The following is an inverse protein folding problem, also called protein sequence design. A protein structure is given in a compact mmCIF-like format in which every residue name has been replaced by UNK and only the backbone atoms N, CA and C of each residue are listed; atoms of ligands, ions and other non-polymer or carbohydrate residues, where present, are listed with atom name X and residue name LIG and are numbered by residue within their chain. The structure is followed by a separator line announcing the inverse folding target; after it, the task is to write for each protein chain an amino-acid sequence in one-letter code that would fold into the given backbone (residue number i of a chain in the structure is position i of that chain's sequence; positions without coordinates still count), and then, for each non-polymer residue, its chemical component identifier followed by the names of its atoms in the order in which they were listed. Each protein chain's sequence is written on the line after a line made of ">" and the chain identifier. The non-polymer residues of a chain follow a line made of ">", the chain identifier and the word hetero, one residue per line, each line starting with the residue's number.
data_IF_839295497563
#
_entry.id   IF_839295497563
#
_cell.length_a   1.000
_cell.length_b   1.000
_cell.length_c   1.000
_cell.angle_alpha   90.00
_cell.angle_beta   90.00
_cell.angle_gamma   90.00
#
_symmetry.space_group_name_H-M   'P 1'
#
loop_
_entity.id
_entity.type
_entity.pdbx_description
1 polymer ?
#
# COMPACT_ATOMS: atom_id res chain seq x y z
N UNK A 1 29.26 7.13 5.88
CA UNK A 1 28.70 5.89 5.67
C UNK A 1 29.03 6.24 3.56
N UNK A 2 29.38 5.11 3.39
CA UNK A 2 30.53 5.05 1.87
C UNK A 2 29.25 4.61 0.93
N UNK A 3 28.37 5.71 0.33
CA UNK A 3 27.36 5.39 -0.92
C UNK A 3 27.65 4.40 -1.32
N UNK A 4 29.14 4.57 -2.26
CA UNK A 4 29.44 3.14 -2.96
C UNK A 4 29.20 2.12 -2.71
N UNK A 5 28.97 1.45 -1.04
CA UNK A 5 29.06 0.05 -0.82
C UNK A 5 27.79 0.28 -0.52
N UNK A 6 26.37 1.40 -0.59
CA UNK A 6 25.22 1.31 0.01
C UNK A 6 23.99 0.42 -0.99
N UNK A 7 24.66 0.79 -2.52
CA UNK A 7 24.29 0.76 -3.85
C UNK A 7 24.48 0.45 -4.84
N UNK A 8 24.37 -1.33 -4.94
CA UNK A 8 24.93 -2.43 -5.82
C UNK A 8 23.85 -2.04 -7.13
N UNK A 9 24.38 -2.59 -8.37
CA UNK A 9 23.64 -2.03 -9.40
C UNK A 9 21.78 -3.10 -9.34
N UNK A 10 22.11 -4.30 -8.75
CA UNK A 10 20.77 -5.26 -8.41
C UNK A 10 20.35 -3.97 -7.56
N UNK A 11 20.32 -3.45 -6.20
CA UNK A 11 20.07 -2.29 -5.59
C UNK A 11 19.41 -1.40 -6.44
N UNK A 12 20.04 -1.15 -7.65
CA UNK A 12 19.50 0.31 -7.93
C UNK A 12 18.28 0.02 -8.86
N UNK A 13 18.22 -1.54 -9.52
CA UNK A 13 17.43 -1.86 -10.74
C UNK A 13 16.39 -2.11 -9.92
N UNK A 14 16.29 -2.45 -8.65
CA UNK A 14 15.70 -2.69 -7.78
C UNK A 14 14.48 -1.80 -7.30
N UNK A 15 14.76 -0.34 -7.10
CA UNK A 15 14.52 1.14 -7.01
C UNK A 15 14.07 1.15 -7.95
N UNK A 16 13.97 0.91 -9.46
CA UNK A 16 13.34 1.55 -10.02
C UNK A 16 12.17 0.96 -10.43
N UNK A 17 11.77 -0.60 -10.20
CA UNK A 17 10.55 -1.23 -10.30
C UNK A 17 10.29 -0.64 -9.12
N UNK A 18 10.60 -0.81 -8.20
CA UNK A 18 9.76 -0.30 -6.26
C UNK A 18 8.91 1.10 -6.71
N UNK A 19 9.99 1.89 -7.13
CA UNK A 19 9.26 3.47 -7.85
C UNK A 19 8.33 3.42 -8.35
N UNK A 20 8.69 2.85 -9.47
CA UNK A 20 7.83 2.33 -10.74
C UNK A 20 6.24 2.09 -10.63
N UNK A 21 6.21 0.97 -9.55
CA UNK A 21 5.12 0.67 -9.03
C UNK A 21 4.32 1.96 -7.80
N UNK A 22 5.14 2.15 -6.95
CA UNK A 22 4.77 3.43 -6.28
C UNK A 22 3.86 4.55 -6.99
N UNK A 23 4.73 5.04 -7.93
CA UNK A 23 4.72 6.03 -9.08
C UNK A 23 2.48 5.46 -9.99
N UNK A 24 2.78 4.48 -10.54
CA UNK A 24 1.71 4.20 -10.86
C UNK A 24 0.54 4.01 -9.69
N UNK A 25 0.56 3.47 -8.74
CA UNK A 25 0.14 3.75 -7.88
C UNK A 25 -0.42 5.19 -7.21
N UNK A 26 0.32 6.09 -7.39
CA UNK A 26 0.06 7.42 -7.44
C UNK A 26 -0.86 7.91 -8.08
N UNK A 27 -0.62 7.70 -9.53
CA UNK A 27 -1.33 7.99 -10.71
C UNK A 27 -3.09 7.50 -10.56
N UNK A 28 -3.34 6.06 -10.59
CA UNK A 28 -4.17 5.09 -10.23
C UNK A 28 -4.91 5.67 -8.80
N UNK A 29 -4.34 5.28 -8.08
CA UNK A 29 -5.00 5.28 -6.33
C UNK A 29 -5.05 6.75 -6.03
N UNK A 30 -4.31 7.02 -6.11
CA UNK A 30 -4.06 8.70 -5.07
C UNK A 30 -4.83 9.74 -6.01
N UNK A 31 -4.71 9.95 -7.42
CA UNK A 31 -5.39 11.02 -8.27
C UNK A 31 -6.49 9.89 -9.13
N UNK A 32 -7.19 8.92 -8.46
CA UNK A 32 -8.36 8.27 -8.33
C UNK A 32 -9.39 9.17 -8.61
N UNK A 33 -9.75 9.97 -7.87
CA UNK A 33 -10.68 11.09 -7.68
C UNK A 33 -10.47 12.29 -8.42
N UNK A 34 -9.30 12.68 -8.98
CA UNK A 34 -8.97 13.87 -9.62
C UNK A 34 -9.65 13.25 -11.34
N UNK A 35 -9.40 12.22 -11.50
CA UNK A 35 -10.27 11.50 -12.68
C UNK A 35 -11.16 11.38 -12.99
N UNK A 36 -12.00 10.34 -11.93
CA UNK A 36 -13.26 10.05 -12.35
C UNK A 36 -14.06 10.98 -11.65
N UNK A 37 -14.18 11.95 -10.50
CA UNK A 37 -15.04 12.55 -10.22
C UNK A 37 -15.58 14.00 -11.04
N UNK A 38 -16.33 14.52 -10.73
CA UNK A 38 -17.29 15.87 -11.47
C UNK A 38 -16.09 16.68 -12.59
N UNK A 39 -14.99 17.14 -12.07
CA UNK A 39 -14.05 18.08 -12.78
C UNK A 39 -13.13 17.01 -13.27
N UNK A 40 -13.41 15.50 -13.53
CA UNK A 40 -12.79 14.36 -14.42
C UNK A 40 -14.09 13.95 -15.20
N UNK A 41 -13.48 12.77 -15.29
CA UNK A 41 -14.85 12.37 -16.41
C UNK A 41 -16.50 12.43 -15.82
N UNK A 42 -16.71 13.04 -14.56
CA UNK A 42 -17.72 13.10 -14.35
C UNK A 42 -18.75 11.94 -13.39
N UNK A 43 -18.18 10.57 -12.92
CA UNK A 43 -18.48 10.27 -12.00
C UNK A 43 -18.61 10.72 -10.63
N UNK A 44 -20.07 10.29 -9.69
CA UNK A 44 -19.98 10.26 -8.83
C UNK A 44 -19.47 10.11 -7.27
N UNK A 45 -19.42 10.03 -6.26
CA UNK A 45 -18.01 9.53 -5.69
C UNK A 45 -18.64 8.11 -5.13
N UNK A 46 -19.91 7.84 -5.37
CA UNK A 46 -20.70 6.62 -4.91
C UNK A 46 -20.01 5.65 -6.02
N UNK A 47 -20.36 6.02 -7.73
CA UNK A 47 -19.24 5.49 -8.71
C UNK A 47 -17.92 5.04 -8.62
N UNK A 48 -17.63 5.98 -8.32
CA UNK A 48 -16.00 6.17 -7.55
C UNK A 48 -15.23 4.93 -6.70
N UNK A 49 -16.33 4.93 -5.51
CA UNK A 49 -16.24 3.75 -4.54
C UNK A 49 -16.35 2.74 -5.14
N UNK A 50 -17.57 2.79 -5.53
CA UNK A 50 -17.25 1.53 -6.53
C UNK A 50 -16.85 0.18 -7.54
N UNK A 51 -15.95 1.45 -8.19
CA UNK A 51 -14.74 1.64 -9.43
C UNK A 51 -13.59 0.82 -8.50
N UNK A 52 -13.30 1.91 -7.27
CA UNK A 52 -12.03 1.59 -6.39
C UNK A 52 -12.46 0.08 -5.82
N UNK A 53 -13.25 -0.32 -5.13
CA UNK A 53 -13.76 -1.67 -4.51
C UNK A 53 -13.77 -2.55 -5.58
N UNK A 54 -14.60 -2.55 -6.57
CA UNK A 54 -14.37 -3.68 -7.63
C UNK A 54 -12.70 -3.75 -8.09
N UNK A 55 -12.27 -2.70 -8.25
CA UNK A 55 -10.25 -2.74 -8.75
C UNK A 55 -9.38 -3.45 -7.76
N UNK A 56 -9.64 -3.04 -6.26
CA UNK A 56 -8.93 -4.01 -4.98
C UNK A 56 -9.60 -5.31 -4.66
N UNK A 57 -11.07 -5.67 -5.11
CA UNK A 57 -11.10 -7.47 -4.96
C UNK A 57 -10.36 -7.72 -5.98
N UNK A 58 -10.34 -7.29 -7.42
CA UNK A 58 -9.73 -7.86 -8.32
C UNK A 58 -8.52 -8.34 -8.55
N UNK A 59 -7.92 -6.86 -8.14
CA UNK A 59 -5.96 -7.26 -7.99
C UNK A 59 -6.17 -7.82 -6.50
N UNK A 60 -7.25 -8.08 -5.16
CA UNK A 60 -6.23 -8.81 -4.11
C UNK A 60 -7.04 -10.73 -4.97
N UNK A 61 -7.84 -10.71 -5.59
CA UNK A 61 -7.83 -12.44 -6.17
C UNK A 61 -6.89 -12.38 -6.93
N UNK A 62 -6.44 -11.66 -8.13
CA UNK A 62 -5.46 -12.11 -9.15
C UNK A 62 -4.11 -12.60 -8.64
N UNK A 63 -3.67 -11.53 -7.73
CA UNK A 63 -2.46 -11.68 -6.98
C UNK A 63 -1.77 -13.09 -6.64
N UNK A 64 -2.76 -13.78 -5.76
CA UNK A 64 -2.56 -15.13 -4.98
C UNK A 64 -2.83 -16.05 -6.52
N UNK A 65 -3.43 -16.18 -7.21
CA UNK A 65 -3.59 -17.14 -8.51
C UNK A 65 -2.37 -16.90 -9.33
N UNK A 66 -1.85 -15.50 -9.79
CA UNK A 66 -0.66 -15.80 -10.06
C UNK A 66 0.37 -15.83 -9.83
N UNK A 67 0.64 -15.80 -8.34
CA UNK A 67 1.61 -16.14 -7.69
C UNK A 67 1.91 -17.83 -7.27
N UNK A 68 0.65 -18.36 -7.46
CA UNK A 68 0.58 -19.61 -7.08
C UNK A 68 1.08 -20.60 -8.70
N UNK A 69 0.52 -19.79 -9.86
CA UNK A 69 0.73 -20.07 -11.04
C UNK A 69 2.38 -20.00 -11.45
N UNK A 70 3.44 -18.55 -10.85
CA UNK A 70 4.48 -18.77 -10.98
C UNK A 70 4.89 -19.74 -10.20
N UNK A 71 4.96 -20.14 -9.23
CA UNK A 71 5.42 -20.87 -8.50
C UNK A 71 5.33 -22.74 -9.04
N UNK A 72 4.17 -23.02 -9.58
CA UNK A 72 3.88 -24.31 -9.80
C UNK A 72 4.71 -24.26 -11.33
N UNK A 73 4.97 -23.31 -12.32
CA UNK A 73 5.65 -22.97 -13.93
C UNK A 73 6.88 -22.91 -13.82
N UNK A 74 7.64 -23.13 -13.29
CA UNK A 74 9.28 -23.17 -13.86
C UNK A 74 9.80 -22.41 -14.78
N UNK A 75 9.09 -22.62 -15.91
CA UNK A 75 9.53 -21.97 -17.47
C UNK A 75 8.64 -20.42 -17.03
N UNK A 76 7.88 -20.07 -16.18
CA UNK A 76 6.84 -18.58 -16.24
C UNK A 76 7.60 -17.62 -15.48
N UNK A 77 8.90 -16.82 -16.17
CA UNK A 77 9.18 -16.21 -15.47
C UNK A 77 8.61 -14.70 -15.12
N UNK A 78 9.25 -14.60 -13.75
CA UNK A 78 8.41 -12.92 -13.29
C UNK A 78 8.47 -12.24 -14.22
N UNK A 79 9.75 -11.54 -15.19
CA UNK A 79 9.35 -10.68 -16.08
C UNK A 79 8.26 -10.73 -16.99
N UNK A 80 8.51 -12.23 -17.75
CA UNK A 80 7.26 -12.39 -18.52
C UNK A 80 5.63 -11.76 -18.10
N UNK A 81 5.42 -12.24 -16.44
CA UNK A 81 4.47 -11.88 -16.14
C UNK A 81 4.38 -10.07 -15.68
N UNK A 82 4.76 -10.01 -15.59
CA UNK A 82 4.64 -8.45 -15.41
C UNK A 82 4.90 -7.73 -16.22
N UNK A 83 5.54 -7.67 -17.68
CA UNK A 83 5.42 -7.56 -18.84
C UNK A 83 3.80 -7.48 -19.25
N UNK A 84 3.15 -8.55 -19.60
CA UNK A 84 1.85 -8.78 -19.66
C UNK A 84 0.93 -8.25 -19.31
N UNK A 85 1.35 -7.92 -17.42
CA UNK A 85 0.17 -6.94 -16.44
C UNK A 85 0.70 -5.46 -17.65
N UNK A 86 1.84 -5.10 -17.44
CA UNK A 86 1.87 -3.20 -18.06
C UNK A 86 1.88 -3.43 -19.32
N UNK A 87 1.57 -4.64 -20.17
CA UNK A 87 1.31 -4.10 -21.32
C UNK A 87 -0.77 -3.76 -21.38
N UNK A 88 -1.33 -4.72 -20.70
CA UNK A 88 -2.83 -4.74 -20.49
C UNK A 88 -2.53 -2.95 -19.84
N UNK A 89 -1.89 -2.72 -18.96
CA UNK A 89 -2.21 -1.44 -18.24
C UNK A 89 -2.23 -0.24 -19.35
N UNK A 90 -0.81 -0.44 -20.22
CA UNK A 90 -1.10 0.39 -21.22
C UNK A 90 -2.08 0.81 -22.26
N UNK A 91 -2.25 -0.26 -22.29
CA UNK A 91 -3.68 -0.52 -23.52
C UNK A 91 -5.09 0.70 -22.92
N UNK A 92 -5.33 -0.16 -21.71
CA UNK A 92 -6.24 0.30 -20.80
C UNK A 92 -5.87 2.17 -20.45
N UNK A 93 -4.56 3.01 -20.27
CA UNK A 93 -4.75 4.18 -19.68
C UNK A 93 -4.72 4.91 -21.86
N UNK A 94 -4.57 4.02 -22.52
CA UNK A 94 -4.75 4.58 -23.99
C UNK A 94 -5.93 4.84 -23.87
N UNK A 95 -6.85 3.36 -23.97
CA UNK A 95 -8.20 3.58 -24.18
C UNK A 95 -9.16 5.04 -22.97
N UNK A 96 -8.82 4.94 -21.54
CA UNK A 96 -8.96 5.89 -20.48
C UNK A 96 -8.86 7.52 -21.20
N UNK A 97 -7.57 7.19 -22.47
CA UNK A 97 -7.35 8.41 -22.48
C UNK A 97 -7.92 8.92 -24.14
N UNK A 98 -8.55 7.72 -24.74
CA UNK A 98 -8.67 8.01 -25.79
C UNK A 98 -10.81 8.21 -25.75
N UNK A 99 -11.23 7.69 -24.21
CA UNK A 99 -12.87 7.78 -24.11
C UNK A 99 -12.91 7.87 -23.05
N UNK A 100 -12.75 9.57 -22.23
CA UNK A 100 -12.62 9.90 -21.11
C UNK A 100 -14.19 10.28 -20.75
N UNK A 101 -15.26 8.98 -21.32
CA UNK A 101 -16.74 9.77 -20.69
C UNK A 101 -17.21 8.60 -19.19
N UNK A 102 -18.22 9.26 -18.84
CA UNK A 102 -18.91 8.38 -18.17
C UNK A 102 -19.68 7.72 -18.53
N UNK A 103 -19.22 6.50 -18.49
CA UNK A 103 -19.96 5.25 -18.74
C UNK A 103 -19.52 4.13 -18.58
N UNK A 104 -20.31 2.90 -19.04
CA UNK A 104 -19.59 2.03 -18.64
C UNK A 104 -17.93 1.14 -18.64
N UNK A 105 -17.87 1.46 -19.95
CA UNK A 105 -16.65 1.15 -20.82
C UNK A 105 -15.72 1.65 -19.59
N UNK A 106 -15.38 2.89 -19.50
CA UNK A 106 -14.95 3.93 -18.80
C UNK A 106 -13.70 3.16 -17.47
N UNK A 107 -15.79 3.20 -16.33
CA UNK A 107 -15.42 2.41 -15.42
C UNK A 107 -14.77 1.21 -15.36
N UNK A 108 -15.15 0.01 -16.42
CA UNK A 108 -14.47 -1.48 -16.49
C UNK A 108 -12.94 -1.50 -16.85
N UNK A 109 -12.77 -0.45 -17.86
CA UNK A 109 -11.16 -0.28 -18.14
C UNK A 109 -10.28 0.51 -16.64
N UNK A 110 -10.86 1.10 -15.87
CA UNK A 110 -10.29 2.11 -14.72
C UNK A 110 -10.17 0.46 -13.63
N UNK A 111 -11.23 -0.44 -13.25
CA UNK A 111 -11.47 -1.56 -12.73
C UNK A 111 -10.33 -2.39 -13.14
N UNK A 112 -10.50 -2.54 -14.74
CA UNK A 112 -9.32 -3.94 -14.79
C UNK A 112 -7.68 -3.08 -14.65
N UNK A 113 -7.47 -1.94 -15.17
CA UNK A 113 -6.12 -1.51 -14.29
C UNK A 113 -6.12 -1.61 -13.06
N UNK A 114 -6.63 -1.38 -12.46
CA UNK A 114 -6.37 -1.36 -10.90
C UNK A 114 -6.17 -2.96 -10.52
N UNK A 115 -6.88 -3.69 -11.03
CA UNK A 115 -6.63 -5.33 -11.23
C UNK A 115 -5.46 -5.73 -11.76
N UNK A 116 -5.08 -5.33 -12.70
CA UNK A 116 -4.07 -5.15 -13.32
C UNK A 116 -2.61 -5.15 -12.24
N UNK A 117 -2.48 -4.04 -11.68
CA UNK A 117 -1.51 -2.92 -11.16
C UNK A 117 -1.61 -3.91 -9.74
N UNK A 118 -2.22 -4.63 -9.21
CA UNK A 118 -2.17 -4.75 -7.43
C UNK A 118 -0.75 -5.48 -7.85
N UNK A 119 -0.91 -7.31 -8.73
CA UNK A 119 -0.56 -8.44 -8.63
C UNK A 119 1.46 -7.80 -9.18
N UNK A 120 1.62 -6.54 -9.94
CA UNK A 120 2.92 -6.26 -10.02
C UNK A 120 3.42 -6.19 -8.58
N UNK A 121 3.30 -5.90 -8.06
CA UNK A 121 3.67 -5.54 -6.13
C UNK A 121 4.23 -6.74 -5.65
N UNK A 122 3.00 -7.77 -5.95
CA UNK A 122 3.13 -9.14 -4.91
C UNK A 122 4.40 -9.58 -5.89
N UNK A 123 4.23 -9.41 -7.01
CA UNK A 123 5.28 -10.27 -7.56
C UNK A 123 6.89 -9.80 -7.71
N UNK A 124 6.97 -8.22 -7.35
CA UNK A 124 8.01 -7.26 -7.48
C UNK A 124 9.01 -8.15 -5.78
N UNK A 125 7.87 -7.85 -4.62
CA UNK A 125 8.19 -8.78 -3.50
C UNK A 125 8.60 -10.41 -3.59
N UNK A 126 8.25 -11.16 -4.62
CA UNK A 126 8.65 -12.17 -4.98
C UNK A 126 10.00 -12.49 -5.28
N UNK A 127 10.20 -11.40 -6.15
CA UNK A 127 11.37 -11.33 -6.75
C UNK A 127 12.91 -11.01 -5.81
N UNK A 128 12.02 -10.23 -5.25
CA UNK A 128 13.17 -9.37 -3.62
C UNK A 128 13.23 -11.44 -2.93
N UNK A 129 12.45 -11.88 -2.49
CA UNK A 129 12.64 -13.16 -1.86
C UNK A 129 14.01 -13.98 -2.61
N UNK A 130 13.90 -13.90 -4.09
CA UNK A 130 14.75 -14.82 -4.69
C UNK A 130 16.22 -14.02 -4.86
N UNK A 131 15.90 -13.25 -5.25
CA UNK A 131 17.45 -12.18 -5.16
C UNK A 131 18.30 -12.12 -4.16
N UNK A 132 17.82 -12.62 -2.51
CA UNK A 132 18.00 -12.82 -1.22
C UNK A 132 18.71 -14.23 -1.28
N UNK A 133 18.00 -14.52 -2.14
CA UNK A 133 18.00 -16.98 -1.48
C UNK A 133 19.38 -16.65 -2.63
N UNK A 134 19.16 -15.98 -3.88
CA UNK A 134 20.43 -16.05 -4.85
C UNK A 134 21.74 -15.27 -4.78
N UNK A 135 21.74 -14.82 -2.84
CA UNK A 135 22.78 -14.16 -2.66
C UNK A 135 23.29 -12.82 -3.01
N UNK A 136 21.84 -12.34 -3.97
CA UNK A 136 22.39 -11.40 -4.71
C UNK A 136 22.72 -9.85 -3.77
N UNK A 137 23.25 -8.97 -3.89
CA UNK A 137 23.91 -7.67 -3.21
C UNK A 137 22.66 -6.82 -3.29
N UNK A 138 21.41 -7.30 -3.16
CA UNK A 138 20.23 -6.52 -2.69
C UNK A 138 20.27 -5.78 -1.30
N UNK A 139 19.57 -4.37 -1.16
CA UNK A 139 19.66 -3.51 -0.10
C UNK A 139 18.11 -3.66 -0.19
N UNK A 140 16.88 -4.44 0.44
CA UNK A 140 15.51 -4.41 0.13
C UNK A 140 15.28 -2.85 1.00
N UNK A 141 15.72 -2.71 2.36
CA UNK A 141 15.33 -1.53 2.89
C UNK A 141 15.53 -0.17 2.00
N UNK A 142 16.93 -0.17 1.65
CA UNK A 142 17.10 1.09 0.90
C UNK A 142 16.30 1.13 -0.45
N UNK A 143 16.62 0.40 -0.99
CA UNK A 143 15.28 0.03 -2.73
C UNK A 143 13.75 0.27 -2.06
N UNK A 144 13.15 0.08 -1.07
CA UNK A 144 12.12 -0.18 -0.54
C UNK A 144 11.69 1.78 -0.13
N UNK A 145 12.59 2.39 0.26
CA UNK A 145 12.50 3.78 0.61
C UNK A 145 12.30 4.57 -0.75
N UNK A 146 12.37 4.41 -1.86
CA UNK A 146 12.39 4.80 -3.03
C UNK A 146 10.65 4.92 -3.77
N UNK A 147 9.99 4.04 -3.00
CA UNK A 147 8.60 4.20 -3.34
C UNK A 147 8.20 5.31 -3.38
N UNK A 148 8.36 5.24 -1.82
CA UNK A 148 7.71 6.90 -1.44
C UNK A 148 8.82 7.97 -1.84
N UNK A 149 9.71 7.96 -1.93
CA UNK A 149 10.32 9.27 -2.38
C UNK A 149 10.40 9.69 -3.81
N UNK A 150 9.90 8.66 -4.54
CA UNK A 150 9.07 8.29 -6.18
C UNK A 150 7.36 8.81 -6.01
N UNK A 151 6.78 8.86 -4.88
CA UNK A 151 5.53 9.07 -4.81
C UNK A 151 4.99 10.29 -4.59
N UNK A 152 6.31 11.10 -3.29
CA UNK A 152 6.57 12.13 -3.03
C UNK A 152 7.05 13.25 -4.45
N UNK A 153 7.90 12.57 -5.31
CA UNK A 153 7.99 13.34 -6.26
C UNK A 153 6.66 13.58 -7.53
N UNK A 154 6.09 12.37 -7.67
CA UNK A 154 5.27 12.47 -8.75
C UNK A 154 4.00 13.28 -8.50
N UNK A 155 3.34 12.56 -7.04
CA UNK A 155 2.89 14.03 -6.63
C UNK A 155 2.29 14.94 -6.54
N UNK A 156 3.85 15.52 -5.76
CA UNK A 156 3.37 16.83 -6.63
C UNK A 156 3.65 17.21 -7.85
N UNK A 157 4.53 16.64 -8.67
CA UNK A 157 4.35 17.18 -10.03
C UNK A 157 2.84 17.01 -10.99
N UNK A 158 2.18 15.57 -10.97
CA UNK A 158 1.11 15.65 -11.03
C UNK A 158 -0.43 16.44 -10.47
N UNK A 159 0.10 16.70 -9.17
CA UNK A 159 -0.59 17.68 -8.67
C UNK A 159 -0.99 19.48 -9.36
N UNK A 160 0.24 19.94 -9.86
CA UNK A 160 0.89 21.00 -10.36
C UNK A 160 0.34 20.76 -11.73
N UNK A 161 0.58 19.39 -12.25
CA UNK A 161 0.20 19.48 -13.71
C UNK A 161 -1.36 19.02 -14.29
N UNK A 162 -2.20 18.68 -13.50
CA UNK A 162 -3.52 18.61 -13.32
C UNK A 162 -3.86 19.69 -12.99
N UNK A 163 -3.80 20.51 -12.38
CA UNK A 163 -4.54 22.00 -12.03
C UNK A 163 -4.00 22.72 -13.47
N UNK A 164 -3.35 22.70 -13.90
CA UNK A 164 -2.40 23.33 -15.08
C UNK A 164 -3.10 22.90 -17.23
N UNK A 165 -3.57 21.73 -17.14
CA UNK A 165 -3.69 21.09 -18.11
C UNK A 165 -4.58 19.64 -18.02
N UNK A 166 -5.53 19.99 -16.82
CA UNK A 166 -6.78 19.00 -16.58
C UNK A 166 -6.70 17.43 -15.83
N UNK A 167 -7.11 16.34 -15.59
CA UNK A 167 -6.96 15.64 -15.63
C UNK A 167 -6.30 14.87 -16.37
N UNK A 168 -6.86 14.85 -17.96
CA UNK A 168 -6.36 14.33 -19.36
C UNK A 168 -4.85 13.83 -18.79
N UNK A 169 -4.05 14.60 -18.17
CA UNK A 169 -1.93 14.33 -18.67
C UNK A 169 -2.00 13.06 -17.70
N UNK A 170 -3.44 12.00 -16.30
CA UNK A 170 -2.76 11.39 -15.97
C UNK A 170 -3.24 10.16 -16.96
N UNK A 171 -3.18 10.27 -17.72
CA UNK A 171 -2.75 8.44 -18.81
C UNK A 171 -1.47 8.84 -19.06
N UNK A 172 -1.19 10.26 -19.47
CA UNK A 172 0.53 9.71 -19.79
C UNK A 172 1.43 9.61 -18.88
N UNK A 173 1.12 10.26 -18.17
CA UNK A 173 1.95 10.18 -16.77
C UNK A 173 1.64 8.45 -16.60
N UNK A 174 0.96 8.01 -16.38
CA UNK A 174 0.45 6.38 -16.56
C UNK A 174 1.91 5.56 -17.85
N UNK A 175 1.43 6.03 -18.47
CA UNK A 175 2.27 5.76 -19.86
C UNK A 175 3.86 5.64 -19.79
N UNK A 176 3.95 6.91 -19.51
CA UNK A 176 5.52 7.31 -18.83
C UNK A 176 6.08 6.22 -17.64
N UNK A 177 5.41 6.36 -16.52
CA UNK A 177 5.43 5.26 -15.82
C UNK A 177 5.66 3.73 -16.18
N UNK A 178 4.72 3.15 -17.01
CA UNK A 178 4.74 1.74 -17.38
C UNK A 178 6.10 1.59 -18.04
N UNK A 179 6.48 2.71 -18.87
CA UNK A 179 8.03 3.00 -19.95
C UNK A 179 8.75 2.52 -18.89
N UNK A 180 9.18 3.22 -17.81
CA UNK A 180 10.11 3.18 -16.85
C UNK A 180 10.23 1.78 -16.07
N UNK A 181 8.97 1.29 -15.89
CA UNK A 181 8.62 -0.33 -15.18
C UNK A 181 9.17 -1.50 -16.15
N UNK A 182 8.59 -0.91 -17.58
CA UNK A 182 9.51 -2.27 -18.45
C UNK A 182 11.06 -1.78 -17.93
N UNK A 183 11.12 -1.03 -18.70
CA UNK A 183 12.65 -0.65 -18.41
C UNK A 183 13.39 -1.23 -17.14
N UNK A 184 12.75 -0.98 -15.88
CA UNK A 184 13.50 -1.48 -15.06
C UNK A 184 13.37 -3.14 -14.61
N UNK A 185 11.90 -3.64 -15.38
CA UNK A 185 11.89 -4.95 -15.07
C UNK A 185 12.92 -5.65 -16.33
N UNK A 186 13.42 -5.15 -16.83
CA UNK A 186 14.53 -5.62 -18.17
C UNK A 186 15.75 -6.00 -17.44
N UNK A 187 16.07 -4.92 -16.48
CA UNK A 187 17.25 -4.92 -15.80
C UNK A 187 17.50 -5.84 -14.90
N UNK A 188 16.65 -6.21 -13.72
CA UNK A 188 16.08 -6.20 -12.42
C UNK A 188 16.31 -8.17 -13.31
N UNK A 189 15.75 -8.37 -14.31
CA UNK A 189 15.49 -9.70 -14.51
C UNK A 189 16.95 -10.15 -15.71
N UNK A 190 18.14 -9.40 -15.70
CA UNK A 190 19.25 -9.95 -16.06
C UNK A 190 19.54 -10.17 -15.18
N UNK A 191 19.86 -9.44 -13.52
CA UNK A 191 20.35 -9.37 -12.59
C UNK A 191 19.63 -11.07 -11.50
N UNK A 192 18.77 -11.15 -12.11
CA UNK A 192 18.47 -12.69 -11.17
C UNK A 192 18.74 -13.51 -11.83
N UNK A 193 18.64 -13.78 -13.02
CA UNK A 193 19.21 -14.74 -14.43
C UNK A 193 20.83 -15.07 -13.99
N UNK A 194 21.56 -13.89 -13.66
CA UNK A 194 22.97 -14.08 -13.53
C UNK A 194 23.36 -14.15 -12.02
N UNK A 195 22.44 -14.42 -10.70
CA UNK A 195 22.49 -14.75 -9.34
C UNK A 195 21.80 -16.07 -9.34
N UNK A 196 21.13 -16.85 -10.40
CA UNK A 196 20.28 -17.93 -10.28
C UNK A 196 21.45 -18.70 -10.71
N UNK A 197 22.30 -18.25 -12.02
CA UNK A 197 23.23 -19.20 -12.83
C UNK A 197 24.02 -19.21 -11.53
N UNK A 198 24.48 -18.92 -10.78
CA UNK A 198 25.79 -18.61 -10.11
C UNK A 198 25.37 -19.47 -8.63
N UNK A 199 24.07 -19.83 -8.94
CA UNK A 199 24.13 -21.11 -7.22
C UNK A 199 24.29 -22.37 -7.71
N UNK A 200 24.53 -23.23 -6.54
CA UNK A 200 24.92 -24.73 -6.82
C UNK A 200 23.63 -25.09 -6.95
N UNK A 201 23.81 -25.94 -7.80
CA UNK A 201 22.09 -26.55 -7.82
C UNK A 201 21.97 -27.65 -6.58
N UNK A 202 20.85 -27.25 -5.69
CA UNK A 202 20.07 -28.36 -4.88
C UNK A 202 19.66 -27.46 -3.69
N UNK A 203 19.72 -26.18 -3.53
CA UNK A 203 19.29 -25.54 -2.65
C UNK A 203 18.12 -25.39 -2.45
N UNK A 204 16.29 -26.09 -2.58
CA UNK A 204 15.42 -25.98 -2.84
C UNK A 204 14.98 -25.75 -1.06
N UNK A 205 14.53 -24.54 -0.66
CA UNK A 205 13.94 -23.70 0.54
C UNK A 205 13.10 -25.09 1.07
N UNK A 206 12.96 -25.55 1.81
CA UNK A 206 11.86 -26.55 2.91
C UNK A 206 10.71 -25.70 3.71
N UNK A 207 9.73 -25.08 2.73
CA UNK A 207 8.79 -24.56 3.32
C UNK A 207 7.83 -25.77 4.09
N UNK A 208 8.01 -25.38 5.61
CA UNK A 208 7.35 -26.20 6.71
C UNK A 208 5.88 -26.20 6.50
N UNK A 209 4.46 -26.98 6.52
CA UNK A 209 3.48 -27.12 6.33
C UNK A 209 2.89 -25.87 7.66
N UNK A 210 2.31 -25.18 6.69
CA UNK A 210 1.53 -24.02 7.69
C UNK A 210 0.49 -24.86 7.94
N UNK A 211 -0.44 -24.09 9.38
CA UNK A 211 -1.64 -24.52 9.94
C UNK A 211 -2.51 -23.98 8.93
N UNK A 212 -3.76 -24.90 8.61
CA UNK A 212 -5.18 -24.62 7.97
C UNK A 212 -5.34 -23.04 8.94
N UNK A 213 -6.47 -22.30 7.97
CA UNK A 213 -6.74 -21.06 8.10
C UNK A 213 -8.05 -21.62 9.43
N UNK A 214 -8.70 -21.93 9.48
CA UNK A 214 -9.84 -21.99 10.29
C UNK A 214 -8.76 -22.82 12.32
N UNK A 215 -7.65 -23.55 12.03
CA UNK A 215 -6.70 -23.92 13.33
C UNK A 215 -6.09 -22.50 13.80
N UNK A 216 -5.81 -21.97 12.82
CA UNK A 216 -5.16 -20.50 12.94
C UNK A 216 -5.41 -19.37 13.41
N UNK A 217 -7.01 -19.09 13.23
CA UNK A 217 -7.77 -18.52 14.07
C UNK A 217 -8.28 -18.71 15.06
N UNK A 218 -8.24 -20.28 15.13
CA UNK A 218 -8.73 -20.70 16.89
C UNK A 218 -7.51 -20.54 17.72
N UNK A 219 -6.14 -20.97 17.14
CA UNK A 219 -5.24 -20.44 17.64
C UNK A 219 -4.83 -19.39 18.29
N UNK A 220 -4.88 -18.34 17.35
CA UNK A 220 -4.31 -16.86 17.59
C UNK A 220 -5.99 -16.00 17.56
N UNK A 221 -6.60 -16.09 18.90
CA UNK A 221 -7.86 -15.28 18.46
C UNK A 221 -8.01 -14.36 18.61
N UNK A 222 -6.92 -13.48 19.76
CA UNK A 222 -6.27 -12.30 20.12
C UNK A 222 -6.04 -11.48 19.14
N UNK A 223 -4.90 -12.09 18.63
CA UNK A 223 -4.47 -11.63 16.92
C UNK A 223 -5.54 -11.44 16.01
N UNK A 224 -6.23 -12.27 15.76
CA UNK A 224 -7.33 -11.97 15.21
C UNK A 224 -8.27 -11.08 15.31
N UNK A 225 -8.52 -10.99 16.41
CA UNK A 225 -9.08 -9.61 17.09
C UNK A 225 -8.61 -8.27 16.80
N UNK A 226 -7.45 -8.31 17.36
CA UNK A 226 -6.41 -6.93 16.85
C UNK A 226 -6.78 -6.82 14.93
N UNK A 227 -6.25 -7.56 14.51
CA UNK A 227 -6.56 -7.46 13.03
C UNK A 227 -8.01 -7.22 12.34
N UNK A 228 -9.22 -7.60 13.00
CA UNK A 228 -10.46 -7.04 12.83
C UNK A 228 -10.60 -5.71 12.99
N UNK A 229 -10.31 -5.26 13.97
CA UNK A 229 -10.03 -3.97 14.61
C UNK A 229 -9.49 -2.86 13.52
N UNK A 230 -8.12 -3.31 13.32
CA UNK A 230 -7.33 -2.82 12.29
C UNK A 230 -8.25 -2.86 10.79
N UNK A 231 -8.88 -3.91 10.38
CA UNK A 231 -9.81 -3.23 9.16
C UNK A 231 -10.47 -1.91 9.50
N UNK A 232 -11.46 -1.87 10.30
CA UNK A 232 -12.52 -0.84 10.73
C UNK A 232 -10.92 0.46 11.05
N UNK A 233 -10.59 0.44 11.47
CA UNK A 233 -9.12 1.93 11.46
C UNK A 233 -9.01 1.66 10.25
N UNK A 234 -8.67 0.69 9.25
CA UNK A 234 -8.50 1.27 7.54
C UNK A 234 -9.55 1.32 6.83
N UNK A 235 -10.68 1.42 7.21
CA UNK A 235 -12.13 2.15 6.37
C UNK A 235 -11.37 3.66 6.88
N UNK A 236 -11.23 3.93 8.07
CA UNK A 236 -11.44 5.51 7.83
C UNK A 236 -10.28 6.33 7.01
N UNK A 237 -8.99 5.47 7.56
CA UNK A 237 -7.79 5.98 6.79
C UNK A 237 -7.81 5.89 5.24
N UNK A 238 -8.50 5.08 4.18
CA UNK A 238 -8.62 4.59 2.98
C UNK A 238 -10.00 5.84 2.80
N UNK A 239 -10.85 6.05 3.58
CA UNK A 239 -11.83 7.08 2.83
C UNK A 239 -10.88 8.45 3.29
N UNK A 240 -10.24 9.25 3.67
CA UNK A 240 -9.64 9.98 3.77
C UNK A 240 -8.74 9.75 2.52
N UNK A 241 -7.47 9.00 2.38
CA UNK A 241 -6.75 8.48 1.01
C UNK A 241 -7.40 8.57 0.08
N UNK A 242 -8.80 8.12 -0.28
CA UNK A 242 -9.46 7.93 -1.51
C UNK A 242 -9.93 8.87 -2.09
N UNK A 243 -10.81 9.76 -1.52
CA UNK A 243 -11.44 11.08 -1.26
C UNK A 243 -10.64 12.19 -0.97
N UNK A 244 -9.49 12.28 -0.56
CA UNK A 244 -8.23 13.42 -0.52
C UNK A 244 -8.76 15.06 -0.91
N UNK A 245 -9.18 14.55 -2.68
CA UNK A 245 -9.43 15.84 -3.21
C UNK A 245 -10.90 16.41 -2.87
N UNK A 246 -11.56 15.92 -2.04
CA UNK A 246 -12.79 16.49 -1.55
C UNK A 246 -12.75 17.28 -0.44
N UNK A 247 -11.84 16.43 0.57
CA UNK A 247 -11.37 17.33 1.48
C UNK A 247 -10.78 19.11 1.28
N UNK A 248 -9.89 18.70 0.42
CA UNK A 248 -9.10 19.86 -0.21
C UNK A 248 -10.27 20.90 -0.89
N UNK A 249 -10.42 20.93 -1.64
CA UNK A 249 -11.83 21.35 -2.45
C UNK A 249 -13.18 22.12 -0.83
N UNK A 250 -13.42 21.21 -0.13
CA UNK A 250 -14.44 21.68 0.87
C UNK A 250 -13.19 22.84 1.63
N UNK A 251 -12.19 22.81 1.78
CA UNK A 251 -11.32 23.88 2.36
C UNK A 251 -10.84 25.02 1.11
N UNK A 252 -11.41 24.99 -0.44
CA UNK A 252 -10.78 26.02 -1.03
C UNK A 252 -9.30 25.80 -1.85
N UNK A 253 -9.27 24.65 -1.69
CA UNK A 253 -8.05 24.22 -2.27
C UNK A 253 -8.25 23.28 -3.75
N UNK A 254 -7.14 22.96 -4.55
CA UNK A 254 -7.23 22.70 -5.81
C UNK A 254 -6.50 21.40 -5.97
N UNK A 255 -6.04 21.07 -6.87
CA UNK A 255 -5.60 19.58 -7.39
C UNK A 255 -4.14 19.79 -7.05
N UNK A 256 -3.55 20.96 -6.89
CA UNK A 256 -1.71 21.28 -7.27
C UNK A 256 -1.59 21.43 -5.16
N UNK A 257 -2.44 21.71 -4.48
CA UNK A 257 -2.65 21.89 -3.01
C UNK A 257 -2.65 20.38 -2.39
N UNK A 258 -3.68 19.27 -3.18
CA UNK A 258 -3.51 18.15 -3.03
C UNK A 258 -2.37 16.84 -3.29
N UNK A 259 -1.86 17.28 -4.25
CA UNK A 259 -0.14 17.09 -4.70
C UNK A 259 0.22 17.39 -3.46
N UNK A 260 0.52 18.87 -3.13
CA UNK A 260 1.19 18.83 -1.97
C UNK A 260 1.32 18.52 -0.48
N UNK A 261 -0.01 18.35 -0.39
CA UNK A 261 -0.66 17.46 0.72
C UNK A 261 -0.43 16.25 0.83
N UNK A 262 -0.10 15.18 -0.35
CA UNK A 262 -0.22 13.86 -0.74
C UNK A 262 1.76 13.60 -0.57
N UNK A 263 2.15 14.71 -0.94
CA UNK A 263 3.70 14.69 -1.29
C UNK A 263 3.93 14.63 0.75
N UNK A 264 4.00 15.82 1.43
CA UNK A 264 4.34 16.30 2.89
C UNK A 264 3.63 14.73 3.58
N UNK A 265 2.13 13.97 3.30
CA UNK A 265 2.27 12.94 4.25
C UNK A 265 2.99 12.13 4.16
N UNK A 266 3.26 11.62 2.12
CA UNK A 266 4.19 10.25 2.66
C UNK A 266 5.75 10.89 2.97
N UNK A 267 6.68 12.09 3.19
CA UNK A 267 7.34 12.86 3.44
C UNK A 267 7.67 12.85 4.81
N UNK A 268 6.31 12.50 6.12
CA UNK A 268 5.82 12.68 7.27
C UNK A 268 6.32 11.35 7.94
N UNK A 269 6.17 10.36 7.03
CA UNK A 269 6.06 8.73 7.23
C UNK A 269 7.84 8.47 7.08
N UNK A 270 8.25 9.10 6.36
CA UNK A 270 9.78 8.87 5.78
C UNK A 270 11.12 8.35 7.21
N UNK A 271 10.98 9.22 8.31
CA UNK A 271 11.58 9.27 9.60
C UNK A 271 11.07 8.09 10.36
N UNK A 272 9.95 7.96 10.20
CA UNK A 272 9.29 6.60 11.20
C UNK A 272 9.87 5.27 10.53
N UNK A 273 9.66 5.20 9.27
CA UNK A 273 9.86 4.27 8.58
C UNK A 273 11.23 3.83 8.39
N UNK A 274 12.61 5.08 8.48
CA UNK A 274 13.85 4.28 8.26
C UNK A 274 14.46 4.47 9.64
N UNK A 275 13.86 5.15 10.58
CA UNK A 275 14.70 4.81 11.87
C UNK A 275 13.83 4.24 13.18
N UNK A 276 12.83 3.09 12.22
CA UNK A 276 11.84 1.91 13.37
C UNK A 276 12.96 1.23 14.40
N UNK A 277 14.03 0.99 13.75
CA UNK A 277 15.00 0.12 14.72
C UNK A 277 15.64 0.83 15.59
N UNK A 278 15.41 2.13 15.49
CA UNK A 278 15.95 2.87 16.90
C UNK A 278 14.86 3.58 17.96
N UNK A 279 13.85 2.94 17.76
CA UNK A 279 12.73 3.27 18.22
C UNK A 279 13.31 3.08 19.74
N UNK A 280 12.78 3.91 21.11
CA UNK A 280 12.89 3.36 22.35
C UNK A 280 12.76 2.40 22.85
N UNK A 281 14.14 1.31 23.26
CA UNK A 281 13.74 0.43 23.73
C UNK A 281 13.08 -0.23 24.96
N UNK A 282 12.61 1.08 25.90
CA UNK A 282 11.99 1.22 26.88
C UNK A 282 10.21 1.10 27.14
N UNK A 283 9.95 0.47 25.28
CA UNK A 283 8.45 0.39 24.69
C UNK A 283 8.72 -0.86 24.19
N UNK A 284 7.59 -1.94 24.64
CA UNK A 284 7.64 -3.12 24.48
C UNK A 284 6.52 -2.57 22.50
N UNK A 285 6.81 -3.44 21.40
CA UNK A 285 6.43 -3.46 20.07
C UNK A 285 5.04 -3.12 20.52
N UNK A 286 4.23 -4.00 21.17
CA UNK A 286 2.66 -4.03 21.64
C UNK A 286 2.09 -2.55 21.76
N UNK A 287 3.26 -1.88 22.91
CA UNK A 287 2.76 -0.35 23.55
C UNK A 287 2.96 0.93 22.25
N UNK A 288 3.73 0.39 21.55
CA UNK A 288 3.88 1.54 20.52
C UNK A 288 2.58 1.18 19.07
N UNK A 289 2.18 -0.21 19.05
CA UNK A 289 1.04 -0.34 18.00
C UNK A 289 -0.41 0.30 18.48
N UNK A 290 -0.26 -0.25 19.83
CA UNK A 290 -1.88 0.41 20.63
C UNK A 290 -1.61 2.15 20.56
N UNK A 291 -0.04 2.92 20.59
CA UNK A 291 0.15 4.40 20.50
C UNK A 291 -0.87 4.22 18.85
N UNK A 292 0.38 4.02 18.11
CA UNK A 292 -0.20 3.98 16.65
C UNK A 292 -1.68 3.94 16.95
N UNK A 293 -2.67 3.02 17.26
CA UNK A 293 -4.14 3.07 17.20
C UNK A 293 -4.69 4.25 17.79
N UNK A 294 -4.46 5.29 18.69
CA UNK A 294 -5.15 6.31 19.26
C UNK A 294 -4.61 7.21 18.23
N UNK A 295 -2.96 7.43 17.80
CA UNK A 295 -2.92 8.41 16.87
C UNK A 295 -3.85 8.54 15.28
N UNK A 296 -4.31 7.12 15.12
CA UNK A 296 -5.26 7.13 14.05
C UNK A 296 -6.86 7.59 14.06
N UNK A 297 -6.96 7.47 15.81
CA UNK A 297 -8.08 8.62 15.93
C UNK A 297 -8.28 9.41 16.29
N UNK A 298 -6.47 10.48 16.64
CA UNK A 298 -6.50 11.44 16.36
C UNK A 298 -6.45 12.47 15.20
N UNK A 299 -6.15 11.67 14.55
CA UNK A 299 -5.32 11.98 12.99
C UNK A 299 -7.14 12.46 12.55
N UNK A 300 -7.77 11.54 12.41
CA UNK A 300 -9.25 11.49 12.13
C UNK A 300 -9.87 12.96 12.32
N UNK A 301 -9.79 13.36 13.31
CA UNK A 301 -10.15 13.91 13.99
C UNK A 301 -9.40 15.36 13.82
N UNK A 302 -8.25 15.80 13.74
CA UNK A 302 -7.43 16.56 13.50
C UNK A 302 -7.77 17.24 11.97
N UNK A 303 -8.16 16.12 10.98
CA UNK A 303 -8.37 16.23 9.11
C UNK A 303 -9.72 16.83 9.91
N UNK A 304 -10.96 16.52 10.35
CA UNK A 304 -12.58 16.60 10.47
C UNK A 304 -12.65 17.49 10.85
N UNK A 305 -11.76 18.42 12.17
CA UNK A 305 -11.80 19.52 12.40
C UNK A 305 -10.78 20.89 12.06
N UNK A 306 -10.11 20.77 11.24
CA UNK A 306 -9.25 21.77 10.36
C UNK A 306 -9.98 22.50 9.30
N UNK A 307 -10.02 23.87 9.97
CA UNK A 307 -10.79 24.95 9.33
C UNK A 307 -10.01 25.83 8.19
N UNK A 308 -8.88 25.05 7.69
CA UNK A 308 -7.70 25.82 6.89
C UNK A 308 -7.04 24.99 6.47
N UNK A 309 -6.34 25.49 5.12
CA UNK A 309 -5.18 24.01 4.36
C UNK A 309 -3.97 24.24 5.50
N UNK A 310 -3.41 25.46 5.60
CA UNK A 310 -2.22 25.43 6.66
C UNK A 310 -2.83 24.64 7.73
N UNK A 311 -3.90 24.54 8.63
CA UNK A 311 -3.79 23.67 9.59
C UNK A 311 -3.94 22.43 9.33
N UNK A 312 -4.59 21.92 8.07
CA UNK A 312 -4.99 20.71 7.48
C UNK A 312 -3.47 20.06 7.33
N UNK A 313 -2.61 20.82 6.54
CA UNK A 313 -1.17 20.28 6.68
C UNK A 313 -0.42 20.33 7.75
N UNK A 314 -0.60 20.87 8.79
CA UNK A 314 -0.19 20.17 10.25
C UNK A 314 -0.82 18.93 10.71
N UNK A 315 -2.05 18.82 10.25
CA UNK A 315 -2.66 18.05 11.04
C UNK A 315 -2.16 16.14 10.33
N UNK A 316 -1.42 16.28 9.03
CA UNK A 316 -0.69 15.29 8.37
C UNK A 316 0.40 14.57 9.06
N UNK A 317 1.20 15.81 10.01
CA UNK A 317 1.99 15.02 10.78
C UNK A 317 1.40 13.70 11.30
N UNK A 318 0.52 13.95 12.28
CA UNK A 318 -0.16 12.83 12.69
C UNK A 318 -0.06 11.53 12.13
N UNK A 319 0.14 12.05 10.19
CA UNK A 319 0.40 10.18 9.38
C UNK A 319 1.67 9.10 9.67
N UNK A 320 3.07 10.30 10.93
CA UNK A 320 3.42 9.49 11.09
C UNK A 320 4.09 8.78 12.29
N UNK A 321 3.12 8.95 13.73
CA UNK A 321 2.89 7.72 14.62
C UNK A 321 1.61 6.81 14.23
N UNK A 322 1.05 7.05 13.00
CA UNK A 322 -0.17 6.52 13.17
C UNK A 322 -0.15 5.47 12.25
N UNK A 323 -0.02 5.50 10.77
CA UNK A 323 0.06 4.73 9.67
C UNK A 323 1.34 4.16 9.64
N UNK A 324 2.29 4.93 9.41
CA UNK A 324 3.95 4.57 9.14
C UNK A 324 4.03 3.91 10.76
N UNK A 325 3.84 4.24 12.09
CA UNK A 325 4.47 3.45 12.93
C UNK A 325 3.67 1.65 12.53
N UNK A 326 2.36 1.74 12.54
CA UNK A 326 1.95 0.64 12.26
C UNK A 326 2.14 -0.16 11.20
N UNK A 327 2.39 0.47 10.20
CA UNK A 327 3.04 -0.41 8.94
C UNK A 327 4.48 -1.16 9.50
N UNK A 328 5.75 -0.29 10.17
CA UNK A 328 6.76 -0.89 10.37
C UNK A 328 6.51 -1.89 11.49
N UNK A 329 5.78 -1.83 12.17
CA UNK A 329 5.90 -2.69 13.27
C UNK A 329 5.20 -4.20 13.13
N UNK A 330 3.88 -4.11 12.50
CA UNK A 330 3.18 -5.01 12.30
C UNK A 330 3.62 -6.73 11.56
N UNK A 331 4.75 -6.17 11.29
CA UNK A 331 5.43 -7.95 10.56
C UNK A 331 5.65 -8.24 12.07
N UNK A 332 6.70 -7.53 12.62
CA UNK A 332 7.29 -7.91 14.04
C UNK A 332 6.85 -8.12 15.23
N UNK A 333 5.16 -7.25 15.49
CA UNK A 333 4.59 -8.16 16.23
C UNK A 333 4.18 -9.48 15.89
N UNK A 334 3.37 -9.65 14.63
CA UNK A 334 2.88 -10.77 14.08
C UNK A 334 3.84 -12.39 14.44
N UNK A 335 5.36 -11.64 14.18
CA UNK A 335 6.60 -12.64 14.36
C UNK A 335 6.47 -13.17 16.15
N UNK A 336 6.51 -12.07 16.92
CA UNK A 336 6.11 -11.91 18.18
C UNK A 336 4.80 -13.07 18.97
N UNK A 337 3.81 -12.79 18.31
CA UNK A 337 2.61 -13.12 19.07
C UNK A 337 2.15 -14.76 18.38
N UNK A 338 2.52 -14.65 17.27
CA UNK A 338 2.39 -15.95 16.52
C UNK A 338 3.64 -17.22 16.33
N UNK A 339 2.84 -18.34 16.40
CA UNK A 339 3.53 -19.39 16.31
C UNK A 339 4.62 -19.26 14.87
N UNK A 340 5.78 -19.35 14.99
CA UNK A 340 6.99 -19.36 13.81
C UNK A 340 6.72 -20.50 12.07
N UNK A 341 6.07 -21.21 12.24
CA UNK A 341 5.75 -22.62 11.48
C UNK A 341 4.11 -21.32 10.54
N UNK A 342 3.62 -20.12 11.53
CA UNK A 342 2.59 -19.39 11.20
C UNK A 342 3.00 -18.05 10.74
N UNK A 343 3.84 -17.68 10.73
CA UNK A 343 4.44 -16.03 10.76
C UNK A 343 4.42 -15.43 9.47
N UNK A 344 4.48 -16.32 8.44
CA UNK A 344 4.03 -15.69 7.02
C UNK A 344 2.56 -15.79 6.79
N UNK A 345 1.92 -16.51 7.27
CA UNK A 345 0.51 -16.21 7.28
C UNK A 345 -0.25 -15.10 8.17
N UNK A 346 0.57 -14.55 9.18
CA UNK A 346 -0.16 -13.49 10.01
C UNK A 346 0.64 -12.30 9.39
N UNK A 347 1.98 -12.36 8.65
CA UNK A 347 2.05 -11.27 7.96
C UNK A 347 1.24 -11.20 6.48
N UNK A 348 0.91 -12.05 6.14
CA UNK A 348 -0.21 -11.83 4.74
C UNK A 348 -1.50 -11.73 4.81
N UNK A 349 -2.09 -12.09 6.47
CA UNK A 349 -3.64 -11.26 6.56
C UNK A 349 -3.06 -10.29 7.13
N UNK A 350 -2.53 -9.78 7.89
CA UNK A 350 -1.94 -8.30 8.16
C UNK A 350 -2.31 -7.17 7.48
N UNK A 351 -1.51 -7.71 5.82
CA UNK A 351 -1.21 -6.78 4.95
C UNK A 351 -2.74 -7.00 3.67
N UNK A 352 -3.57 -8.03 4.11
CA UNK A 352 -4.60 -8.49 3.89
C UNK A 352 -5.85 -7.25 4.18
N UNK A 353 -5.84 -7.34 5.57
CA UNK A 353 -6.35 -6.64 6.13
C UNK A 353 -6.92 -4.79 5.98
N UNK A 354 -5.78 -4.33 4.76
CA UNK A 354 -5.85 -3.35 4.67
C UNK A 354 -6.43 -3.13 3.70
N UNK A 355 -6.64 -3.87 2.56
CA UNK A 355 -7.19 -4.03 1.06
C UNK A 355 -8.74 -4.03 1.94
N UNK A 356 -9.15 -5.03 2.26
CA UNK A 356 -10.07 -4.96 3.02
C UNK A 356 -11.18 -3.76 3.55
N UNK A 357 -10.20 -3.39 4.36
CA UNK A 357 -10.27 -1.60 5.10
C UNK A 357 -10.74 -0.76 3.60
N UNK A 358 -9.63 -0.72 2.78
CA UNK A 358 -9.66 -0.13 1.35
C UNK A 358 -11.12 -0.06 0.38
N UNK A 359 -11.73 -1.49 0.28
CA UNK A 359 -13.01 -1.94 -0.30
C UNK A 359 -13.78 -1.03 0.53
N UNK A 360 -14.26 -1.24 1.79
CA UNK A 360 -15.38 -0.98 2.69
C UNK A 360 -15.52 0.65 3.14
N UNK A 361 -13.71 1.44 2.85
CA UNK A 361 -13.57 3.15 2.84
C UNK A 361 -14.26 2.81 1.05
N UNK A 362 -14.21 2.48 -0.31
CA UNK A 362 -14.35 2.91 -1.06
C UNK A 362 -16.18 3.19 -1.49
N UNK A 363 -16.70 1.91 -1.03
CA UNK A 363 -18.26 1.87 -1.09
C UNK A 363 -18.87 2.99 0.25
N UNK A 364 -18.36 3.01 1.46
CA UNK A 364 -18.48 3.67 2.47
C UNK A 364 -18.58 5.16 2.38
N UNK A 365 -17.76 5.33 1.90
CA UNK A 365 -17.19 7.05 1.81
C UNK A 365 -17.58 7.29 0.26
N UNK A 366 -17.70 6.78 -0.72
CA UNK A 366 -18.52 7.45 -2.25
C UNK A 366 -19.84 7.55 -1.68
N UNK A 367 -20.85 6.50 -0.96
CA UNK A 367 -21.86 7.29 -0.38
C UNK A 367 -22.05 8.35 0.43
N UNK A 368 -21.38 8.46 1.20
CA UNK A 368 -20.76 9.56 2.43
C UNK A 368 -20.56 10.50 1.94
N UNK A 369 -19.84 10.90 0.44
CA UNK A 369 -19.48 11.99 0.47
C UNK A 369 -20.64 12.46 -1.07
N UNK A 370 -21.59 11.76 -1.20
CA UNK A 370 -22.56 12.52 -2.22
C UNK A 370 -23.83 12.62 -0.90
N UNK A 371 -23.95 12.29 0.03
CA UNK A 371 -25.15 12.24 0.74
C UNK A 371 -24.97 13.09 2.14
N UNK A 372 -23.59 13.45 2.25
CA UNK A 372 -23.21 14.02 3.91
C UNK A 372 -21.87 15.43 3.74
N UNK A 373 -21.98 16.27 4.54
CA UNK A 373 -20.93 17.08 4.15
C UNK A 373 -19.72 16.68 4.38
N UNK A 374 -18.28 16.60 4.01
CA UNK A 374 -17.36 16.54 4.46
C UNK A 374 -16.77 16.10 5.46
N UNK A 375 -17.23 17.21 6.27
CA UNK A 375 -16.88 17.28 7.68
C UNK A 375 -17.46 16.35 8.66
N UNK A 376 -19.05 15.79 8.15
CA UNK A 376 -19.68 14.58 8.23
C UNK A 376 -19.30 13.84 8.18
N UNK A 377 -18.63 13.43 6.91
CA UNK A 377 -18.13 12.22 6.55
C UNK A 377 -16.48 12.08 7.25
N UNK A 378 -15.81 13.20 6.95
CA UNK A 378 -14.46 12.32 8.34
C UNK A 378 -14.68 12.55 9.65
N UNK A 379 -15.58 13.31 10.36
CA UNK A 379 -15.97 13.03 11.81
C UNK A 379 -16.88 11.75 11.76
N UNK A 380 -17.60 11.24 11.27
CA UNK A 380 -17.88 9.85 10.77
C UNK A 380 -16.60 8.60 10.58
N UNK A 381 -15.70 9.22 10.01
CA UNK A 381 -14.52 7.94 9.77
C UNK A 381 -13.80 8.63 11.01
N UNK A 382 -13.34 9.46 11.94
CA UNK A 382 -13.28 9.65 13.60
C UNK A 382 -13.76 8.42 14.20
N UNK A 383 -15.21 8.44 14.18
CA UNK A 383 -15.73 7.41 14.85
C UNK A 383 -15.48 6.40 14.65
N UNK A 384 -15.73 6.09 13.53
CA UNK A 384 -15.24 4.48 13.15
C UNK A 384 -14.02 4.01 13.36
N UNK A 385 -12.55 5.07 13.30
CA UNK A 385 -11.43 4.84 13.50
C UNK A 385 -11.42 4.30 15.09
N UNK A 386 -11.98 5.24 15.99
CA UNK A 386 -12.26 5.04 17.77
C UNK A 386 -13.05 3.62 17.52
N UNK A 387 -14.02 3.20 17.04
CA UNK A 387 -14.43 2.08 16.85
C UNK A 387 -13.69 0.97 16.92
N UNK A 388 -13.19 0.53 15.87
CA UNK A 388 -11.63 0.33 15.25
C UNK A 388 -10.79 -0.14 15.96
N UNK A 389 -9.96 1.50 16.66
CA UNK A 389 -9.12 1.07 17.91
C UNK A 389 -9.87 0.00 19.12
N UNK A 390 -10.75 0.33 19.65
CA UNK A 390 -10.96 -0.06 21.18
C UNK A 390 -10.93 -1.82 20.61
N UNK A 391 -11.75 -2.15 19.67
CA UNK A 391 -11.65 -3.32 19.61
C UNK A 391 -10.16 -4.17 19.34
N UNK A 392 -9.44 -3.30 18.56
CA UNK A 392 -7.80 -3.73 18.21
C UNK A 392 -6.94 -3.41 19.80
N UNK A 393 -7.11 -2.33 20.15
CA UNK A 393 -6.55 -2.34 21.50
C UNK A 393 -6.86 -3.73 22.47
N UNK A 394 -8.82 -4.38 22.18
CA UNK A 394 -8.55 -5.51 23.36
C UNK A 394 -8.03 -6.35 22.46
N UNK A 395 -7.90 -6.69 21.16
CA UNK A 395 -6.92 -7.68 20.74
C UNK A 395 -5.03 -8.20 21.11
N UNK A 396 -4.74 -6.66 21.55
CA UNK A 396 -3.16 -6.42 21.59
C UNK A 396 -2.80 -7.09 23.24
N UNK A 397 -3.38 -8.04 23.14
CA UNK A 397 -3.44 -8.80 24.92
C UNK A 397 -1.68 -9.36 24.40
N UNK A 398 -0.60 -9.42 25.21
CA UNK A 398 0.75 -9.91 25.17
C UNK A 398 0.48 -11.27 25.62
N UNK A 399 0.77 -12.57 24.42
CA UNK A 399 0.79 -14.02 25.31
C UNK A 399 2.46 -13.50 26.10
N UNK A 400 2.44 -13.93 26.96
CA UNK A 400 3.46 -14.45 27.62
C UNK A 400 4.43 -15.49 26.82
N UNK A 401 5.21 -15.01 26.15
CA UNK A 401 6.33 -16.21 25.74
C UNK A 401 6.41 -16.78 26.50
N UNK A 402 6.42 -18.71 26.90
CA UNK A 402 7.23 -19.14 27.80
C UNK A 402 8.41 -19.26 27.73
N UNK A 403 9.22 -19.06 28.75
CA UNK A 403 10.58 -18.60 28.89
C UNK A 403 11.45 -19.65 28.12
N UNK A 404 12.46 -19.25 27.18
CA UNK A 404 13.30 -20.30 26.54
C UNK A 404 13.77 -21.52 27.63
N UNK A 405 13.20 -22.97 27.02
CA UNK A 405 13.62 -23.86 28.09
C UNK A 405 15.40 -23.67 28.15
N UNK A 406 16.16 -23.38 29.28
CA UNK A 406 17.32 -23.91 28.87
C UNK A 406 17.58 -25.31 28.63
N UNK A 407 18.57 -25.24 28.34
CA UNK A 407 18.76 -27.02 27.45
C UNK A 407 19.51 -27.30 28.70
N UNK A 408 18.90 -27.91 29.30
CA UNK A 408 19.72 -29.09 30.64
C UNK A 408 20.52 -29.60 29.46
N UNK A 409 21.73 -29.16 30.27
CA UNK A 409 23.12 -30.12 30.19
C UNK A 409 22.71 -31.65 30.07
#
# INVERSE_FOLDING_TARGET
>A
MNLKKTVSPVTFHYMIITGGFWMAFCVVTAYAAVYLLQDGVGYSNIEMGLILALGNVGGALLSPILGARIDRNRNLRHAAVVNVLLAVQAVLLVLLRVHPKNDLLTGICYVLYMTAMMPVNAVNLDLCVRLERAKAPLNFGFARSMGSFSFVILSTLLGILTAKWGYLVLPYAGLAVILLQFAGNRLIDRDLRRAESAMPPGEAAVTGRSSSLPVFVRENRAFCLMLFGTVIIFIAHNMDGNFLINEIRALGGDTAVMGYVAAFTAITEVPIMMFSAKLPKRWSTVQYIRLSFIFFILKMLAYALAPSIPLFFAARILQAPSYALYTVLIVGYADSVVARKDSAKAQSLAFSMTTVGSVLASLIGGRMFDTVSVRTTMLTAAAIAAAGAVIALAGTRAKKQPAPRQAAE
#
